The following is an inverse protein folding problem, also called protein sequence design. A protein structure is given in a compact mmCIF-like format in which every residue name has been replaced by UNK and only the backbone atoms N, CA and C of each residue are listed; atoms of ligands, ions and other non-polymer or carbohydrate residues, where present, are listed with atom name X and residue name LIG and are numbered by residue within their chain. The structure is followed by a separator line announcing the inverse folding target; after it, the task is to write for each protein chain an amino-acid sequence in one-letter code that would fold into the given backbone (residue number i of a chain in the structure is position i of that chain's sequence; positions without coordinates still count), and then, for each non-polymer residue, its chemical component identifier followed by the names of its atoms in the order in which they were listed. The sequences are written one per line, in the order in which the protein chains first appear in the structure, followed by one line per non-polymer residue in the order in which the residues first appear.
data_IF_550511766770
#
_entry.id   IF_550511766770
#
_cell.length_a   1.000
_cell.length_b   1.000
_cell.length_c   1.000
_cell.angle_alpha   90.00
_cell.angle_beta   90.00
_cell.angle_gamma   90.00
#
_symmetry.space_group_name_H-M   'P 1'
#
loop_
_entity.id
_entity.type
_entity.pdbx_description
1 polymer ?
#
# COMPACT_ATOMS: atom_id res chain seq x y z
N UNK A 1 7.44 1.08 3.79
CA UNK A 1 5.94 0.79 3.46
C UNK A 1 5.92 1.89 5.01
N UNK A 2 4.66 2.29 4.54
CA UNK A 2 4.76 3.88 5.82
C UNK A 2 3.07 3.57 5.50
N UNK A 3 2.42 3.92 7.35
CA UNK A 3 1.04 3.48 7.26
C UNK A 3 0.75 5.39 8.31
N UNK A 4 -0.23 6.30 8.16
CA UNK A 4 -0.55 6.80 8.51
C UNK A 4 -1.81 7.34 9.27
N UNK A 5 -2.01 6.87 10.48
CA UNK A 5 -3.30 6.95 11.43
C UNK A 5 -3.91 8.11 11.55
N UNK A 6 -4.91 8.86 11.03
CA UNK A 6 -6.20 9.77 11.48
C UNK A 6 -6.84 9.43 12.26
N UNK A 7 -7.84 10.36 12.76
CA UNK A 7 -9.53 10.16 13.15
C UNK A 7 -10.43 10.36 12.37
N UNK A 8 -10.31 11.45 11.49
CA UNK A 8 -10.90 11.55 10.13
C UNK A 8 -10.07 11.86 9.28
N UNK A 9 -10.20 11.02 7.40
CA UNK A 9 -9.22 11.88 6.81
C UNK A 9 -9.96 13.18 6.30
N UNK A 10 -9.03 14.02 5.94
CA UNK A 10 -8.96 15.29 5.34
C UNK A 10 -8.40 15.39 4.13
N UNK A 11 -8.16 16.19 3.45
CA UNK A 11 -7.77 16.32 2.41
C UNK A 11 -6.35 16.87 2.34
N UNK A 12 -5.97 17.58 3.57
CA UNK A 12 -4.65 18.24 3.94
C UNK A 12 -3.80 16.64 4.40
N UNK A 13 -4.00 15.73 4.85
CA UNK A 13 -3.60 14.56 5.36
C UNK A 13 -3.67 13.80 4.19
N UNK A 14 -4.34 13.23 3.41
CA UNK A 14 -4.02 13.23 1.90
C UNK A 14 -2.69 14.04 1.18
N UNK A 15 -2.64 15.01 1.11
CA UNK A 15 -1.05 15.61 0.36
C UNK A 15 -0.23 16.08 1.54
N UNK A 16 -0.19 15.23 3.16
CA UNK A 16 0.68 15.30 3.64
C UNK A 16 1.25 14.35 3.75
N UNK A 17 0.58 12.77 3.21
CA UNK A 17 1.26 11.19 3.29
C UNK A 17 1.29 11.37 1.51
N UNK A 18 1.21 12.37 0.63
CA UNK A 18 1.48 12.13 -0.33
C UNK A 18 3.04 12.70 -0.60
N UNK A 19 3.21 14.04 -0.08
CA UNK A 19 4.53 14.51 0.36
C UNK A 19 5.71 13.40 1.40
N UNK A 20 4.95 12.71 2.39
CA UNK A 20 6.06 11.93 2.71
C UNK A 20 6.46 10.80 2.35
N UNK A 21 5.31 10.52 1.01
CA UNK A 21 5.90 9.17 0.56
C UNK A 21 6.89 9.65 -0.68
N UNK A 22 6.86 10.39 -1.16
CA UNK A 22 7.69 11.14 -2.14
C UNK A 22 8.91 11.65 -1.67
N UNK A 23 8.43 11.74 -0.46
CA UNK A 23 10.42 12.25 0.24
C UNK A 23 11.16 10.86 0.33
N UNK A 24 10.02 9.92 1.28
CA UNK A 24 10.87 8.47 0.94
C UNK A 24 11.08 7.79 -0.05
N UNK A 25 10.29 8.20 -1.47
CA UNK A 25 11.04 7.65 -2.97
C UNK A 25 12.34 8.26 -3.12
N UNK A 26 13.19 9.52 -2.43
CA UNK A 26 13.74 10.31 -3.21
C UNK A 26 15.27 9.60 -2.28
N UNK A 27 14.68 9.07 -0.95
CA UNK A 27 15.69 8.60 -0.37
C UNK A 27 16.39 7.10 -0.06
N UNK A 28 15.21 6.26 -0.89
CA UNK A 28 15.76 4.90 -1.19
C UNK A 28 15.21 4.30 -2.92
N UNK A 29 15.81 3.51 -2.93
CA UNK A 29 16.43 2.51 -4.38
C UNK A 29 14.51 1.80 -4.57
N UNK A 30 13.96 1.19 -3.27
CA UNK A 30 13.37 0.39 -2.64
C UNK A 30 11.54 1.14 -3.44
N UNK A 31 10.66 -0.06 -3.76
CA UNK A 31 9.30 0.24 -3.72
C UNK A 31 8.80 1.03 -2.50
N UNK A 32 8.44 1.86 -2.63
CA UNK A 32 7.25 2.81 -1.76
C UNK A 32 5.93 3.00 -1.81
N UNK A 33 5.33 2.87 -0.40
CA UNK A 33 3.62 2.61 -0.61
C UNK A 33 3.46 3.45 0.82
N UNK A 34 2.35 4.04 0.98
CA UNK A 34 1.63 5.02 1.80
C UNK A 34 0.23 4.11 2.11
N UNK A 35 -0.18 3.91 3.35
CA UNK A 35 -1.68 3.92 3.71
C UNK A 35 -1.88 4.90 4.38
N UNK A 36 -3.00 5.58 3.92
CA UNK A 36 -3.83 6.76 5.00
C UNK A 36 -4.83 6.19 5.23
N UNK A 37 -5.57 6.33 6.74
CA UNK A 37 -6.51 5.06 7.47
C UNK A 37 -7.46 5.54 8.50
N UNK A 38 -8.63 5.96 8.95
CA UNK A 38 -9.29 5.99 9.95
C UNK A 38 -9.63 4.55 10.78
N UNK A 39 -8.95 3.66 10.22
CA UNK A 39 -8.99 2.15 10.66
C UNK A 39 -10.30 1.51 11.01
N UNK A 40 -10.97 2.50 10.41
CA UNK A 40 -13.09 2.39 9.78
C UNK A 40 -12.99 1.81 9.05
N UNK A 41 -13.67 2.77 8.16
CA UNK A 41 -14.51 2.80 6.77
C UNK A 41 -13.29 3.90 5.73
N UNK A 42 -11.92 3.87 5.86
CA UNK A 42 -11.23 5.05 4.88
C UNK A 42 -9.77 4.50 5.32
N UNK A 43 -9.16 3.81 4.05
CA UNK A 43 -8.37 2.80 3.80
C UNK A 43 -7.63 3.41 2.50
N UNK A 44 -7.16 4.24 2.01
CA UNK A 44 -6.67 5.05 1.30
C UNK A 44 -5.10 4.55 0.92
N UNK A 45 -4.77 3.60 -0.04
CA UNK A 45 -3.00 3.02 -0.29
C UNK A 45 -2.81 3.88 -1.65
N UNK A 46 -1.53 4.04 -1.55
CA UNK A 46 -0.80 5.04 -2.08
C UNK A 46 0.58 4.15 -2.70
N UNK A 47 0.65 4.19 -3.93
CA UNK A 47 2.64 3.76 -4.44
C UNK A 47 2.75 4.52 -5.48
N UNK A 48 4.19 4.59 -5.84
CA UNK A 48 4.42 5.34 -6.72
C UNK A 48 4.85 4.31 -8.14
N UNK A 49 4.29 4.47 -9.17
CA UNK A 49 5.01 3.65 -10.50
C UNK A 49 5.78 4.69 -11.09
N UNK A 50 6.63 4.37 -11.89
CA UNK A 50 7.27 4.70 -12.63
C UNK A 50 6.88 4.18 -14.46
N UNK A 51 6.77 5.06 -15.13
CA UNK A 51 6.96 5.05 -16.79
C UNK A 51 8.49 4.15 -17.08
N UNK A 52 8.58 3.29 -18.40
CA UNK A 52 9.71 2.50 -18.97
C UNK A 52 10.51 3.34 -19.48
N UNK A 53 10.51 4.89 -19.39
CA UNK A 53 11.53 6.28 -19.87
C UNK A 53 11.46 6.58 -18.59
N UNK A 54 11.62 6.60 -17.13
CA UNK A 54 11.73 7.21 -16.20
C UNK A 54 11.36 8.81 -16.17
N UNK A 55 10.75 8.91 -17.04
CA UNK A 55 10.47 10.25 -17.12
C UNK A 55 9.02 10.90 -16.46
N UNK A 56 8.20 10.26 -16.24
CA UNK A 56 7.33 10.37 -15.47
C UNK A 56 7.23 9.58 -14.30
N UNK A 57 7.07 9.99 -13.28
CA UNK A 57 6.67 9.57 -11.50
C UNK A 57 5.36 9.85 -11.56
N UNK A 58 4.81 8.58 -11.28
CA UNK A 58 3.01 8.58 -11.68
C UNK A 58 2.58 7.97 -9.99
N UNK A 59 1.61 8.66 -9.33
CA UNK A 59 1.10 8.66 -8.47
C UNK A 59 -0.38 7.60 -8.53
N UNK A 60 -0.29 6.50 -7.80
CA UNK A 60 -1.50 5.36 -7.92
C UNK A 60 -2.47 5.98 -6.60
N UNK A 61 -3.34 5.53 -6.64
CA UNK A 61 -4.21 5.36 -5.55
C UNK A 61 -5.44 4.51 -5.25
N UNK A 62 -6.05 3.75 -4.03
CA UNK A 62 -7.36 3.28 -4.03
C UNK A 62 -7.43 3.26 -3.01
N UNK A 63 -8.90 3.45 -2.46
CA UNK A 63 -9.87 3.53 -1.68
C UNK A 63 -10.06 2.15 -1.06
N UNK A 64 -9.99 1.46 -0.48
CA UNK A 64 -10.87 0.38 0.39
C UNK A 64 -11.95 0.68 1.44
N UNK A 65 -12.80 -0.06 1.51
CA UNK A 65 -13.82 0.37 2.68
C UNK A 65 -13.76 -0.70 3.43
N UNK A 66 -13.63 -1.95 2.69
CA UNK A 66 -13.75 -2.61 3.54
C UNK A 66 -12.39 -3.01 4.56
N UNK A 67 -12.50 -3.15 5.78
CA UNK A 67 -11.31 -3.78 6.95
C UNK A 67 -10.86 -4.53 6.45
N UNK A 68 -11.44 -5.64 6.10
CA UNK A 68 -11.30 -7.12 5.86
C UNK A 68 -10.00 -7.40 4.64
N UNK A 69 -10.40 -6.67 3.57
CA UNK A 69 -10.22 -6.44 2.50
C UNK A 69 -8.99 -6.08 2.13
N UNK A 70 -8.52 -4.48 3.10
CA UNK A 70 -7.84 -3.70 3.51
C UNK A 70 -6.47 -4.13 4.52
N UNK A 71 -6.94 -5.31 5.21
CA UNK A 71 -5.88 -6.06 6.20
C UNK A 71 -5.25 -7.18 5.43
N UNK A 72 -6.01 -7.69 3.93
CA UNK A 72 -5.11 -8.59 3.46
C UNK A 72 -4.27 -7.92 2.82
N UNK A 73 -4.43 -6.68 2.01
CA UNK A 73 -4.08 -5.94 0.68
C UNK A 73 -2.38 -5.60 1.88
N UNK A 74 -2.76 -5.60 2.94
CA UNK A 74 -1.55 -4.84 3.98
C UNK A 74 -0.56 -5.95 4.20
N UNK A 75 -1.42 -7.32 4.34
CA UNK A 75 -0.13 -8.76 5.13
C UNK A 75 0.25 -9.22 3.28
N UNK A 76 -0.29 -9.18 2.21
CA UNK A 76 0.26 -9.34 1.06
C UNK A 76 1.90 -8.34 0.69
N UNK A 77 1.05 -6.94 0.93
CA UNK A 77 1.98 -5.44 1.05
C UNK A 77 3.62 -6.13 1.85
N UNK A 78 3.19 -6.48 2.67
CA UNK A 78 4.40 -6.77 3.87
C UNK A 78 4.84 -7.73 3.53
N UNK A 79 4.29 -8.99 3.13
CA UNK A 79 4.92 -10.44 3.36
C UNK A 79 5.70 -10.89 1.72
N UNK A 80 5.10 -10.22 0.88
CA UNK A 80 5.58 -10.49 -0.82
C UNK A 80 6.58 -9.27 -1.09
N UNK A 81 6.83 -8.20 -0.46
CA UNK A 81 7.26 -6.37 -0.81
C UNK A 81 7.24 -6.66 -2.60
N UNK A 82 6.12 -6.31 -2.80
CA UNK A 82 6.22 -6.86 -4.49
C UNK A 82 6.51 -5.39 -4.82
N UNK A 83 7.51 -5.72 -6.02
CA UNK A 83 7.52 -4.41 -6.89
C UNK A 83 6.36 -3.63 -7.61
N UNK A 84 6.66 -1.97 -7.69
CA UNK A 84 6.40 -0.95 -8.08
C UNK A 84 4.70 -1.21 -8.70
N UNK A 85 5.04 -2.04 -9.77
CA UNK A 85 4.01 -2.35 -10.55
C UNK A 85 3.10 -2.93 -10.20
N UNK A 86 3.96 -4.38 -9.42
CA UNK A 86 3.06 -5.44 -8.98
C UNK A 86 1.70 -5.50 -7.96
N UNK A 87 1.78 -4.27 -7.36
CA UNK A 87 1.23 -3.24 -6.28
C UNK A 87 -0.44 -2.99 -6.74
N UNK A 88 -0.62 -2.94 -8.23
CA UNK A 88 -1.68 -2.78 -8.91
C UNK A 88 -2.36 -3.94 -8.39
N UNK A 89 -1.94 -4.67 -8.80
CA UNK A 89 -2.77 -6.81 -8.73
C UNK A 89 -2.70 -7.07 -7.46
N UNK A 90 -2.20 -6.33 -6.29
CA UNK A 90 -2.66 -6.55 -5.05
C UNK A 90 -3.81 -6.22 -4.78
N UNK A 91 -4.75 -5.19 -5.58
CA UNK A 91 -5.81 -4.36 -5.51
C UNK A 91 -6.92 -4.36 -6.74
N UNK A 92 -5.92 -5.32 -7.62
CA UNK A 92 -7.19 -5.61 -8.99
C UNK A 92 -7.77 -7.12 -8.48
N UNK A 93 -7.14 -8.13 -8.36
CA UNK A 93 -8.10 -9.67 -8.28
C UNK A 93 -8.07 -9.33 -6.43
N UNK A 94 -9.98 -9.54 -6.64
CA UNK A 94 -10.65 -9.73 -5.11
C UNK A 94 -9.72 -10.85 -4.44
N UNK A 95 -9.05 -10.38 -3.81
CA UNK A 95 -8.01 -11.47 -3.20
C UNK A 95 -8.92 -12.43 -2.80
N UNK A 96 -8.89 -13.82 -3.75
CA UNK A 96 -9.59 -14.91 -3.84
C UNK A 96 -8.63 -15.83 -2.47
N UNK A 97 -9.43 -15.54 -1.13
CA UNK A 97 -9.05 -16.44 -0.05
C UNK A 97 -7.68 -17.30 -0.42
N UNK A 98 -6.52 -16.36 -0.02
CA UNK A 98 -5.63 -17.41 0.66
C UNK A 98 -5.82 -17.47 1.60
N UNK A 99 -6.28 -18.93 2.25
CA UNK A 99 -6.77 -19.56 3.23
C UNK A 99 -5.09 -19.24 4.27
N UNK A 100 -4.97 -18.49 5.34
CA UNK A 100 -4.11 -17.96 6.19
C UNK A 100 -3.59 -19.21 6.18
N UNK A 101 -3.56 -20.76 6.06
CA UNK A 101 -2.56 -21.82 5.94
C UNK A 101 -1.88 -22.29 5.14
N UNK A 102 -1.65 -21.23 3.89
CA UNK A 102 -0.80 -21.46 2.70
C UNK A 102 0.43 -20.83 3.33
N UNK A 103 0.24 -19.43 4.29
CA UNK A 103 1.56 -18.26 4.20
C UNK A 103 2.60 -19.34 5.26
N UNK A 104 3.90 -19.38 4.33
CA UNK A 104 4.88 -20.35 5.63
C UNK A 104 5.59 -19.47 6.61
N UNK A 105 4.71 -20.32 7.94
CA UNK A 105 5.04 -20.28 8.88
C UNK A 105 6.09 -20.54 9.41
N UNK A 106 7.00 -19.63 9.23
CA UNK A 106 8.29 -20.01 9.94
C UNK A 106 8.47 -20.08 11.15
N UNK A 107 8.18 -21.21 11.92
CA UNK A 107 8.41 -21.65 13.51
C UNK A 107 8.91 -23.20 13.03
N UNK A 108 10.01 -22.92 13.05
CA UNK A 108 11.46 -24.31 13.09
C UNK A 108 12.65 -23.49 14.40
N UNK A 109 12.33 -23.46 15.46
CA UNK A 109 12.73 -24.96 16.22
C UNK A 109 12.57 -24.43 17.90
#
# INVERSE_FOLDING_TARGET
MMIEVVGDVEESDVYQTISKLLAQAVLTDEAVAALLTNLADHWLFFWLTKDDEWDDLNIKTVVVTDPTTAFMALSIIATYNPDREQWADCFAESVHRYKLSQLPIKGQK
#
